data_IF_271834764339
#
_entry.id   IF_271834764339
#
_cell.length_a   1.000
_cell.length_b   1.000
_cell.length_c   1.000
_cell.angle_alpha   90.00
_cell.angle_beta   90.00
_cell.angle_gamma   90.00
#
_symmetry.space_group_name_H-M   'P 1'
#
loop_
_entity.id
_entity.type
_entity.pdbx_description
1 polymer ?
#
# COMPACT_ATOMS: atom_id res chain seq x y z
N UNK A 1 2.52 -5.00 18.79
CA UNK A 1 1.89 -6.29 17.70
C UNK A 1 3.52 -5.60 17.45
N UNK A 2 4.86 -6.66 17.65
CA UNK A 2 5.78 -6.56 17.50
C UNK A 2 6.14 -6.59 16.38
N UNK A 3 7.15 -6.17 15.40
CA UNK A 3 7.49 -6.49 13.82
C UNK A 3 7.64 -7.70 13.49
N UNK A 4 7.70 -9.24 14.53
CA UNK A 4 7.48 -10.39 14.05
C UNK A 4 6.02 -10.85 13.32
N UNK A 5 4.80 -9.99 13.79
CA UNK A 5 3.45 -10.43 13.67
C UNK A 5 3.68 -9.79 11.33
N UNK A 6 4.78 -8.47 11.16
CA UNK A 6 3.91 -8.28 10.18
C UNK A 6 5.79 -9.04 8.99
N UNK A 7 5.90 -9.83 9.11
CA UNK A 7 7.73 -10.02 8.55
C UNK A 7 6.36 -11.68 7.70
N UNK A 8 5.73 -12.27 9.00
CA UNK A 8 5.01 -13.43 9.24
C UNK A 8 4.00 -13.39 7.79
N UNK A 9 3.40 -11.56 7.69
CA UNK A 9 2.56 -11.66 7.09
C UNK A 9 2.63 -11.39 5.89
N UNK A 10 3.95 -11.06 5.49
CA UNK A 10 4.25 -10.54 4.46
C UNK A 10 4.77 -12.01 3.49
N UNK A 11 5.33 -13.03 4.22
CA UNK A 11 5.59 -14.51 3.87
C UNK A 11 4.25 -15.39 3.59
N UNK A 12 3.10 -15.08 4.58
CA UNK A 12 1.45 -15.83 4.19
C UNK A 12 1.02 -14.78 2.96
N UNK A 13 1.56 -13.62 2.74
CA UNK A 13 0.26 -12.66 1.31
C UNK A 13 2.04 -13.07 0.08
N UNK A 14 2.63 -13.60 0.87
CA UNK A 14 3.78 -13.47 -0.69
C UNK A 14 3.47 -14.91 -0.89
N UNK A 15 3.12 -16.10 -0.57
CA UNK A 15 2.89 -17.50 -0.84
C UNK A 15 1.42 -17.58 -1.25
N UNK A 16 0.49 -16.88 -0.80
CA UNK A 16 -0.53 -16.55 -1.88
C UNK A 16 -0.82 -16.03 -2.93
N UNK A 17 0.13 -14.96 -3.25
CA UNK A 17 0.70 -14.16 -4.42
C UNK A 17 0.99 -15.18 -5.50
N UNK A 18 2.00 -16.49 -4.67
CA UNK A 18 2.88 -17.51 -5.53
C UNK A 18 1.37 -18.39 -6.08
N UNK A 19 0.72 -18.47 -5.63
CA UNK A 19 -0.40 -19.51 -5.92
C UNK A 19 -1.86 -18.52 -6.62
N UNK A 20 -2.24 -17.76 -5.71
CA UNK A 20 -2.78 -16.98 -6.89
C UNK A 20 -2.35 -15.38 -6.74
N UNK A 21 -2.05 -15.02 -7.85
CA UNK A 21 -1.26 -13.58 -8.55
C UNK A 21 -2.03 -12.22 -8.46
N UNK A 22 -3.56 -12.72 -8.31
CA UNK A 22 -4.72 -11.95 -8.28
C UNK A 22 -5.67 -11.83 -6.99
N UNK A 23 -4.92 -12.34 -6.19
CA UNK A 23 -5.61 -12.80 -4.65
C UNK A 23 -5.63 -11.80 -4.33
N UNK A 24 -6.80 -10.81 -3.83
CA UNK A 24 -7.76 -10.18 -3.55
C UNK A 24 -6.92 -9.69 -1.70
N UNK A 25 -7.10 -10.76 -0.99
CA UNK A 25 -6.77 -11.00 0.17
C UNK A 25 -5.40 -10.65 0.34
N UNK A 26 -4.65 -11.19 -0.69
CA UNK A 26 -2.96 -10.82 -0.38
C UNK A 26 -2.36 -9.54 -0.82
N UNK A 27 -3.32 -8.81 -2.07
CA UNK A 27 -3.42 -7.72 -2.63
C UNK A 27 -3.88 -6.81 -1.65
N UNK A 28 -4.34 -6.81 -0.46
CA UNK A 28 -5.40 -5.87 0.63
C UNK A 28 -4.63 -5.85 1.64
N UNK A 29 -3.77 -7.06 2.11
CA UNK A 29 -3.03 -7.68 3.50
C UNK A 29 -1.82 -6.86 3.06
N UNK A 30 -0.86 -6.72 2.19
CA UNK A 30 0.47 -5.69 1.62
C UNK A 30 0.13 -4.74 1.84
N UNK A 31 -0.85 -4.02 1.16
CA UNK A 31 -1.65 -2.06 1.02
C UNK A 31 -1.82 -1.89 2.12
N UNK A 32 -2.53 -2.52 3.21
CA UNK A 32 -2.42 -2.11 4.32
C UNK A 32 -1.57 -2.01 5.11
N UNK A 33 -0.01 -3.28 4.98
CA UNK A 33 1.19 -3.57 5.63
C UNK A 33 1.84 -1.79 5.04
N UNK A 34 1.75 -1.33 3.74
CA UNK A 34 2.30 -0.39 3.67
C UNK A 34 1.90 0.97 3.71
N UNK A 35 0.68 0.86 3.85
CA UNK A 35 0.01 2.12 4.36
C UNK A 35 0.80 2.85 5.95
N UNK A 36 0.47 1.40 6.77
CA UNK A 36 1.16 1.35 7.99
C UNK A 36 2.85 1.76 7.84
N UNK A 37 3.15 1.21 7.44
CA UNK A 37 5.16 1.99 7.04
C UNK A 37 5.40 2.81 6.23
N UNK A 38 4.24 3.97 5.93
CA UNK A 38 4.40 4.94 4.88
C UNK A 38 4.92 4.88 3.65
N UNK A 39 4.90 3.44 3.26
CA UNK A 39 5.27 3.32 2.03
C UNK A 39 4.07 3.70 0.92
N UNK A 40 3.12 5.22 0.79
CA UNK A 40 2.06 5.25 0.19
C UNK A 40 2.42 4.75 -1.16
N UNK A 41 3.02 4.99 -2.30
CA UNK A 41 3.39 4.78 -3.39
C UNK A 41 2.87 3.19 -3.62
N UNK A 42 4.22 2.23 -2.81
CA UNK A 42 3.39 0.92 -2.99
C UNK A 42 2.10 0.67 -2.46
N UNK A 43 1.90 1.04 -1.20
CA UNK A 43 0.41 0.29 -0.65
C UNK A 43 -0.93 1.05 -2.16
N UNK A 44 -0.61 2.03 -3.10
CA UNK A 44 -1.61 2.29 -3.80
C UNK A 44 -1.50 1.28 -4.83
N UNK A 45 -0.26 0.91 -5.40
CA UNK A 45 -0.40 -0.30 -6.33
C UNK A 45 -1.34 -1.57 -5.71
N UNK A 46 -0.69 -1.83 -4.46
CA UNK A 46 -1.20 -3.79 -4.23
C UNK A 46 -2.93 -3.26 -3.80
N UNK A 47 -3.20 -1.94 -3.35
CA UNK A 47 -4.28 -1.60 -3.11
C UNK A 47 -5.49 -1.57 -4.04
N UNK A 48 -5.07 -0.50 -5.32
CA UNK A 48 -4.99 -1.03 -6.46
C UNK A 48 -5.82 -2.21 -7.57
N UNK A 49 -4.67 -3.11 -7.27
CA UNK A 49 -5.12 -4.69 -7.32
C UNK A 49 -6.25 -5.07 -6.82
N UNK A 50 -6.09 -4.84 -5.33
CA UNK A 50 -7.61 -5.53 -4.42
C UNK A 50 -8.75 -5.14 -5.26
N UNK A 51 -8.32 -3.56 -5.27
CA UNK A 51 -9.99 -3.19 -5.75
C UNK A 51 -10.71 -3.34 -7.39
N UNK A 52 -9.54 -3.64 -8.02
CA UNK A 52 -9.55 -4.16 -9.16
C UNK A 52 -10.35 -5.78 -9.09
N UNK A 53 -9.82 -6.56 -8.04
CA UNK A 53 -10.21 -7.77 -7.66
C UNK A 53 -11.77 -7.87 -7.45
N UNK A 54 -11.94 -6.98 -6.29
CA UNK A 54 -13.43 -6.41 -5.49
C UNK A 54 -13.86 -5.47 -5.41
N UNK A 55 -14.25 -4.41 -6.23
CA UNK A 55 -14.88 -3.15 -6.55
C UNK A 55 -15.76 -2.65 -5.45
N UNK A 56 -15.97 -3.62 -5.04
CA UNK A 56 -17.16 -3.41 -4.04
C UNK A 56 -17.25 -3.56 -2.39
N UNK A 57 -15.60 -3.39 -2.21
CA UNK A 57 -14.85 -3.57 -0.98
C UNK A 57 -14.79 -2.41 -0.49
N UNK A 58 -15.46 -1.37 0.43
CA UNK A 58 -15.50 -0.15 1.01
C UNK A 58 -14.26 0.42 1.36
N UNK A 59 -13.43 -0.64 2.06
CA UNK A 59 -12.64 -0.74 2.97
C UNK A 59 -11.02 -0.33 2.09
N UNK A 60 -11.04 -1.10 1.05
CA UNK A 60 -10.11 -1.04 -0.16
C UNK A 60 -9.78 0.40 -0.40
N UNK A 61 -11.51 0.69 -0.89
CA UNK A 61 -11.53 2.14 -2.01
C UNK A 61 -11.11 3.27 -0.95
N UNK A 62 -11.56 3.30 0.62
CA UNK A 62 -11.14 4.33 1.17
C UNK A 62 -9.55 4.27 1.44
N UNK A 63 -8.98 2.96 1.20
CA UNK A 63 -7.36 2.73 1.65
C UNK A 63 -6.89 3.70 0.28
N UNK A 64 -7.28 3.40 -0.65
CA UNK A 64 -6.99 4.21 -1.81
C UNK A 64 -6.25 5.36 -2.01
N UNK A 65 -7.82 5.70 -1.56
CA UNK A 65 -8.34 7.23 -1.78
C UNK A 65 -6.82 7.62 -0.03
N UNK A 66 -7.00 7.22 0.49
CA UNK A 66 -6.06 7.58 1.86
C UNK A 66 -4.75 7.36 1.43
N UNK A 67 -3.75 6.02 0.94
CA UNK A 67 -2.91 5.98 0.20
C UNK A 67 -2.38 6.96 -1.09
N UNK A 68 -3.14 7.32 -1.61
CA UNK A 68 -2.83 8.68 -3.42
C UNK A 68 -2.79 9.69 -2.19
N UNK A 69 -3.78 10.07 -1.30
CA UNK A 69 -3.38 11.58 -0.77
C UNK A 69 -1.89 11.63 -0.28
N UNK A 70 -2.09 10.84 0.36
CA UNK A 70 -0.23 10.76 0.90
C UNK A 70 0.88 10.87 0.33
N UNK A 71 0.53 9.48 -0.60
CA UNK A 71 1.66 9.80 -1.83
C UNK A 71 1.87 10.89 -2.31
N UNK A 72 0.64 11.95 -2.82
CA UNK A 72 0.65 12.82 -3.17
C UNK A 72 1.35 13.88 -2.11
N UNK A 73 1.23 13.71 -1.41
CA UNK A 73 1.39 14.94 -0.08
C UNK A 73 3.11 14.74 0.37
N UNK A 74 3.41 13.29 0.18
CA UNK A 74 4.86 13.05 0.46
C UNK A 74 5.63 13.53 -0.75
N UNK A 75 5.32 13.56 -2.18
CA UNK A 75 5.98 13.79 -3.23
C UNK A 75 6.11 15.47 -3.50
N UNK A 76 4.82 15.95 -2.59
CA UNK A 76 5.00 17.80 -2.33
C UNK A 76 5.92 17.95 -1.35
N UNK A 77 6.13 17.33 -0.45
CA UNK A 77 7.22 17.67 0.84
C UNK A 77 8.51 17.07 0.19
N UNK A 78 8.58 16.08 -0.61
CA UNK A 78 10.24 16.00 -1.40
C UNK A 78 10.54 17.32 -2.16
N UNK A 79 9.69 17.81 -3.00
CA UNK A 79 9.83 18.87 -4.07
C UNK A 79 10.06 20.45 -3.13
N UNK A 80 9.71 20.29 -2.25
CA UNK A 80 10.25 21.79 -0.94
C UNK A 80 11.24 21.86 -0.20
N UNK A 81 12.53 20.93 -1.16
CA UNK A 81 13.81 21.19 -0.87
C UNK A 81 13.80 22.62 -1.75
N UNK A 82 14.13 23.86 -1.44
CA UNK A 82 14.52 24.59 -2.39
C UNK A 82 15.88 24.53 -2.60
N UNK A 83 16.33 24.59 -4.11
CA UNK A 83 17.69 24.53 -5.02
C UNK A 83 18.32 24.97 -4.29
N UNK A 84 19.17 25.38 -3.93
CA UNK A 84 19.93 26.25 -3.01
C UNK A 84 19.97 27.74 -3.59
N UNK A 85 19.54 28.53 -2.63
CA UNK A 85 20.72 29.90 -3.86
C UNK A 85 22.07 29.72 -3.83
N UNK A 86 22.53 30.23 -5.13
CA UNK A 86 23.91 30.32 -5.51
C UNK A 86 23.67 31.60 -6.51
#
# INVERSE_FOLDING_TARGET
LESGDREKAWDEWSTALRLDPESFEAHRGIGFLQLERGAWSEAVEHLEAAAAARPGDQAVADAVRLARTRADAAERDEAVAPSAEE
#
